data_IF_422415164463
#
_entry.id   IF_422415164463
#
_cell.length_a   1.000
_cell.length_b   1.000
_cell.length_c   1.000
_cell.angle_alpha   90.00
_cell.angle_beta   90.00
_cell.angle_gamma   90.00
#
_symmetry.space_group_name_H-M   'P 1'
#
loop_
_entity.id
_entity.type
_entity.pdbx_description
1 polymer ?
#
# COMPACT_ATOMS: atom_id res chain seq x y z
N UNK A 1 0.72 3.35 19.66
CA UNK A 1 1.02 2.93 18.37
C UNK A 1 0.38 1.36 18.36
N UNK A 2 -0.34 0.49 18.05
CA UNK A 2 -0.55 -0.77 17.73
C UNK A 2 -1.41 -1.63 16.20
N UNK A 3 -1.98 -0.58 15.66
CA UNK A 3 -2.26 -1.31 14.50
C UNK A 3 -1.85 -0.82 13.66
N UNK A 4 -1.19 -1.53 12.60
CA UNK A 4 -0.79 -1.24 11.08
C UNK A 4 -1.18 -1.54 10.42
N UNK A 5 -1.61 -1.10 9.24
CA UNK A 5 -1.99 -1.32 7.64
C UNK A 5 -1.09 -1.11 6.70
N UNK A 6 -0.94 -2.10 6.08
CA UNK A 6 0.55 -2.32 5.11
C UNK A 6 -0.75 -3.03 3.81
N UNK A 7 -0.81 -1.90 2.48
CA UNK A 7 -1.07 -1.83 1.77
C UNK A 7 -0.08 -2.03 0.75
N UNK A 8 0.07 -3.16 0.04
CA UNK A 8 1.22 -3.74 -0.62
C UNK A 8 1.77 -4.97 -0.28
N UNK A 9 1.60 -5.69 1.47
CA UNK A 9 2.16 -6.12 2.56
C UNK A 9 2.64 -7.51 1.77
N UNK A 10 1.99 -8.24 0.96
CA UNK A 10 1.94 -9.55 0.32
C UNK A 10 3.16 -9.40 -0.66
N UNK A 11 3.77 -8.06 -0.87
CA UNK A 11 4.81 -8.87 -1.92
C UNK A 11 6.15 -8.65 -1.36
N UNK A 12 6.97 -8.41 -2.10
CA UNK A 12 8.88 -8.91 -1.97
C UNK A 12 9.31 -7.72 -0.58
N UNK A 13 9.11 -6.21 -0.62
CA UNK A 13 8.70 -5.52 0.49
C UNK A 13 8.62 -5.67 1.26
N UNK A 14 6.93 -6.19 1.28
CA UNK A 14 6.18 -5.96 2.13
C UNK A 14 6.50 -7.16 3.04
N UNK A 15 6.61 -8.28 2.82
CA UNK A 15 7.08 -9.23 3.78
C UNK A 15 8.27 -9.15 4.78
N UNK A 16 8.92 -8.47 4.32
CA UNK A 16 10.09 -8.09 4.95
C UNK A 16 9.59 -7.00 6.24
N UNK A 17 9.06 -5.94 5.43
CA UNK A 17 7.85 -4.92 6.78
C UNK A 17 7.76 -5.49 7.81
N UNK A 18 6.27 -6.37 7.26
CA UNK A 18 5.48 -7.04 8.44
C UNK A 18 6.20 -7.96 9.35
N UNK A 19 7.49 -8.76 8.43
CA UNK A 19 7.79 -9.11 9.82
C UNK A 19 8.51 -8.58 10.73
N UNK A 20 8.93 -7.40 10.16
CA UNK A 20 9.17 -6.05 11.36
C UNK A 20 8.75 -5.83 12.04
N UNK A 21 7.45 -5.40 11.72
CA UNK A 21 6.44 -5.05 12.71
C UNK A 21 5.83 -5.68 13.89
N UNK A 22 5.85 -7.05 13.34
CA UNK A 22 4.91 -8.10 14.07
C UNK A 22 6.18 -8.60 15.19
N UNK A 23 7.31 -8.14 14.78
CA UNK A 23 8.51 -8.46 15.63
C UNK A 23 8.81 -7.56 16.39
N UNK A 24 8.01 -6.45 16.38
CA UNK A 24 7.71 -5.04 17.79
C UNK A 24 6.45 -5.63 18.29
N UNK A 25 5.73 -6.82 17.91
CA UNK A 25 4.79 -6.81 19.10
C UNK A 25 3.52 -5.62 18.57
N UNK A 26 3.84 -5.33 16.99
CA UNK A 26 2.61 -4.61 16.75
C UNK A 26 1.35 -5.51 15.85
N UNK A 27 0.20 -5.44 15.87
CA UNK A 27 -0.87 -5.72 14.60
C UNK A 27 -0.54 -5.12 13.66
N UNK A 28 -0.65 -6.02 12.77
CA UNK A 28 -0.63 -5.52 11.13
C UNK A 28 -1.82 -6.37 10.17
N UNK A 29 -2.33 -5.40 9.42
CA UNK A 29 -3.17 -5.93 8.58
C UNK A 29 -2.81 -5.58 7.17
N UNK A 30 -3.03 -6.60 6.52
CA UNK A 30 -2.67 -6.87 4.82
C UNK A 30 -3.93 -6.78 4.03
N UNK A 31 -4.33 -5.57 3.33
CA UNK A 31 -5.36 -6.36 2.23
C UNK A 31 -4.79 -6.67 1.10
N UNK A 32 -5.32 -7.95 0.39
CA UNK A 32 -4.95 -8.56 -0.88
C UNK A 32 -6.00 -8.95 -1.67
N UNK A 33 -5.84 -9.03 -2.74
CA UNK A 33 -7.24 -9.17 -3.51
C UNK A 33 -7.25 -11.12 -3.80
N UNK A 34 -5.94 -11.44 -3.46
CA UNK A 34 -6.03 -12.77 -3.51
C UNK A 34 -5.23 -13.29 -2.31
N UNK A 35 -6.15 -13.67 -1.45
CA UNK A 35 -5.55 -14.34 -0.65
C UNK A 35 -3.82 -15.52 -0.58
N UNK A 36 -4.56 -16.40 -1.44
CA UNK A 36 -3.70 -17.32 -1.46
C UNK A 36 -2.07 -16.50 -2.08
N UNK A 37 -2.00 -15.28 -2.22
CA UNK A 37 -0.23 -14.83 -2.72
C UNK A 37 0.36 -14.37 -1.85
N UNK A 38 -0.82 -14.44 0.08
CA UNK A 38 -0.59 -14.05 0.96
C UNK A 38 -0.14 -14.89 1.91
N UNK A 39 -0.11 -16.34 1.65
CA UNK A 39 0.26 -17.35 2.03
C UNK A 39 1.15 -17.56 3.30
N UNK A 40 2.29 -17.00 2.79
CA UNK A 40 3.72 -16.63 4.00
C UNK A 40 3.57 -15.45 5.00
N UNK A 41 1.91 -14.83 4.86
CA UNK A 41 1.86 -13.74 5.96
C UNK A 41 0.89 -14.78 7.24
N UNK A 42 0.46 -15.81 6.97
CA UNK A 42 -0.78 -16.43 7.35
C UNK A 42 -0.04 -16.76 9.08
N UNK A 43 1.09 -17.15 8.61
CA UNK A 43 1.88 -17.96 10.23
C UNK A 43 2.51 -17.18 11.09
N UNK A 44 2.15 -15.61 10.57
CA UNK A 44 2.43 -14.32 11.94
C UNK A 44 1.72 -14.04 12.67
N UNK A 45 2.07 -14.49 14.20
CA UNK A 45 0.74 -14.19 15.22
C UNK A 45 -0.09 -12.85 15.21
N UNK A 46 0.20 -11.64 14.86
CA UNK A 46 -0.49 -10.88 14.77
C UNK A 46 -0.71 -10.70 13.09
N UNK A 47 -0.48 -11.12 12.52
CA UNK A 47 -0.92 -10.74 10.96
C UNK A 47 -2.36 -11.04 10.77
N UNK A 48 -2.95 -10.30 10.11
CA UNK A 48 -4.74 -9.53 9.81
C UNK A 48 -4.34 -9.91 8.42
N UNK A 49 -4.86 -11.39 7.53
CA UNK A 49 -4.46 -10.79 5.89
C UNK A 49 -6.23 -10.78 5.83
N UNK A 50 -7.21 -9.54 4.88
CA UNK A 50 -7.66 -9.14 4.62
C UNK A 50 -8.18 -9.32 2.74
N UNK A 51 -9.09 -10.12 2.46
CA UNK A 51 -9.57 -9.76 1.02
C UNK A 51 -10.17 -8.85 0.66
N UNK A 52 -9.44 -7.77 0.09
CA UNK A 52 -9.97 -6.86 -0.23
C UNK A 52 -9.11 -6.03 -1.67
N UNK A 53 -10.67 -4.81 -2.32
CA UNK A 53 -9.84 -4.36 -3.05
C UNK A 53 -9.76 -2.83 -2.68
N UNK A 54 -8.74 -2.03 -2.88
CA UNK A 54 -8.02 -0.73 -2.08
C UNK A 54 -8.20 0.09 -3.47
N UNK A 55 -8.44 -0.24 -4.58
CA UNK A 55 -9.12 0.59 -5.36
C UNK A 55 -10.90 0.92 -5.42
N UNK A 56 -11.35 0.29 -4.44
CA UNK A 56 -12.62 0.65 -4.05
C UNK A 56 -12.76 1.18 -3.19
N UNK A 57 -13.12 2.53 -3.27
CA UNK A 57 -13.49 3.54 -2.03
C UNK A 57 -14.24 3.03 -0.87
N UNK A 58 -15.00 2.39 -0.84
CA UNK A 58 -15.65 1.80 0.49
C UNK A 58 -15.15 1.24 1.09
N UNK A 59 -14.63 -0.14 0.52
CA UNK A 59 -13.51 -0.96 0.92
C UNK A 59 -12.36 -0.23 1.74
N UNK A 60 -11.66 0.95 0.78
CA UNK A 60 -10.73 1.30 1.11
C UNK A 60 -11.11 2.06 2.60
N UNK A 61 -12.59 2.76 3.00
CA UNK A 61 -12.55 3.28 4.02
C UNK A 61 -12.95 2.55 5.52
N UNK A 62 -13.43 1.35 4.77
CA UNK A 62 -13.77 -0.05 5.93
C UNK A 62 -12.11 -0.30 6.06
N UNK A 63 -11.29 -0.50 5.24
CA UNK A 63 -9.52 -0.87 5.85
C UNK A 63 -9.45 -0.23 6.67
N UNK A 64 -9.56 1.26 6.28
CA UNK A 64 -8.34 2.64 7.07
C UNK A 64 -8.80 2.43 8.58
N UNK A 65 -10.55 2.40 8.82
CA UNK A 65 -11.06 2.33 10.48
C UNK A 65 -10.25 1.82 11.09
N UNK A 66 -9.78 2.36 12.55
CA UNK A 66 -9.42 2.28 13.60
C UNK A 66 -7.60 1.46 13.73
N UNK A 67 -7.12 1.83 12.32
CA UNK A 67 -5.62 1.89 12.34
C UNK A 67 -5.18 3.20 12.88
N UNK A 68 -3.67 3.27 13.45
CA UNK A 68 -2.91 3.85 14.22
C UNK A 68 -2.12 4.52 13.02
N UNK A 69 -1.54 3.60 11.66
CA UNK A 69 -0.66 4.06 10.50
C UNK A 69 -0.77 3.27 9.68
N UNK A 70 -0.51 3.91 8.33
CA UNK A 70 -0.57 3.49 7.18
C UNK A 70 0.54 3.50 6.40
N UNK A 71 0.76 1.87 5.61
CA UNK A 71 2.33 2.03 5.10
C UNK A 71 1.87 1.94 3.47
N UNK A 72 1.72 2.12 2.59
CA UNK A 72 1.32 2.29 1.20
C UNK A 72 3.23 1.64 0.18
N UNK A 73 2.58 0.47 0.02
CA UNK A 73 3.99 -0.06 -0.68
C UNK A 73 3.83 -0.51 -2.41
N UNK A 74 2.55 0.10 -2.65
CA UNK A 74 2.30 -0.68 -3.92
C UNK A 74 3.00 0.02 -4.68
N UNK A 75 3.43 -0.51 -5.96
CA UNK A 75 4.06 -0.07 -7.49
C UNK A 75 3.80 -1.48 -8.33
N UNK A 76 3.83 -0.73 -9.36
CA UNK A 76 3.93 -1.69 -10.62
C UNK A 76 5.48 -1.14 -11.70
N UNK A 77 5.51 -2.00 -12.69
CA UNK A 77 6.96 -2.15 -12.97
C UNK A 77 6.33 -1.65 -14.94
N UNK A 78 5.16 -2.13 -15.36
CA UNK A 78 4.66 -2.53 -16.34
C UNK A 78 2.98 -1.66 -16.36
N UNK A 79 2.77 -1.00 -17.68
CA UNK A 79 1.71 -0.35 -17.90
C UNK A 79 1.51 0.03 -19.44
N UNK A 80 0.38 0.37 -19.52
CA UNK A 80 0.12 1.42 -21.09
C UNK A 80 0.80 2.56 -20.68
N UNK A 81 1.05 2.77 -22.16
CA UNK A 81 2.31 3.81 -23.33
C UNK A 81 1.26 5.25 -22.33
N UNK A 82 2.11 6.30 -22.11
CA UNK A 82 0.70 7.57 -21.80
C UNK A 82 2.19 8.57 -21.47
N UNK A 83 1.51 10.03 -21.72
CA UNK A 83 2.42 11.18 -21.33
C UNK A 83 1.95 11.60 -19.92
N UNK A 84 2.70 12.06 -19.00
CA UNK A 84 4.08 11.66 -18.50
C UNK A 84 4.07 10.18 -18.45
N UNK A 85 2.88 9.43 -18.33
CA UNK A 85 2.86 7.75 -17.98
C UNK A 85 1.68 7.46 -18.32
N UNK A 86 1.11 6.35 -18.85
CA UNK A 86 -0.32 5.26 -19.40
C UNK A 86 -1.24 5.76 -17.62
N UNK A 87 -2.25 4.65 -18.24
CA UNK A 87 -3.63 4.78 -16.94
C UNK A 87 -2.86 3.54 -15.41
N UNK A 88 -2.19 2.50 -15.91
CA UNK A 88 -1.86 1.93 -14.79
C UNK A 88 -0.67 2.37 -14.13
N UNK A 89 0.00 3.11 -14.41
CA UNK A 89 0.73 3.84 -13.55
C UNK A 89 0.16 4.78 -12.88
N UNK A 90 -0.65 5.85 -13.31
CA UNK A 90 -1.69 6.72 -13.22
C UNK A 90 -2.61 6.49 -11.86
N UNK A 91 -3.47 4.75 -12.00
CA UNK A 91 -4.00 4.29 -11.22
C UNK A 91 -3.60 4.11 -9.85
N UNK A 92 -2.15 3.37 -9.88
CA UNK A 92 -1.34 2.65 -9.08
C UNK A 92 -0.39 3.95 -8.11
N UNK A 93 0.07 4.54 -8.77
CA UNK A 93 1.36 5.26 -8.70
C UNK A 93 0.89 7.05 -7.95
N UNK A 94 -0.26 7.63 -8.61
CA UNK A 94 -1.07 8.96 -7.99
C UNK A 94 -2.20 8.65 -7.54
N UNK A 95 -2.96 8.13 -8.36
CA UNK A 95 -4.73 8.01 -7.54
C UNK A 95 -4.85 7.48 -6.68
N UNK A 96 -4.11 6.05 -6.44
CA UNK A 96 -4.19 5.19 -4.85
C UNK A 96 -3.67 6.25 -3.96
N UNK A 97 -2.19 6.39 -4.16
CA UNK A 97 -2.29 7.30 -2.83
C UNK A 97 -3.02 8.51 -2.49
N UNK A 98 -3.26 9.06 -3.67
CA UNK A 98 -3.85 10.30 -3.23
C UNK A 98 -5.18 9.83 -2.70
N UNK A 99 -5.96 8.86 -2.59
CA UNK A 99 -6.87 8.47 -2.03
C UNK A 99 -7.09 7.70 -0.62
N UNK A 100 -5.59 7.35 -0.55
CA UNK A 100 -5.12 6.57 1.11
C UNK A 100 -5.37 8.17 1.71
N UNK A 101 -4.71 8.66 0.96
CA UNK A 101 -4.17 10.10 2.33
C UNK A 101 -5.33 10.56 2.38
N UNK A 102 -6.11 11.32 1.48
CA UNK A 102 -7.41 11.51 1.98
C UNK A 102 -8.65 11.01 2.62
N UNK A 103 -8.34 9.10 2.63
CA UNK A 103 -9.12 8.47 3.89
C UNK A 103 -8.43 8.69 5.22
N UNK A 104 -7.43 8.91 4.98
CA UNK A 104 -6.36 9.04 6.80
C UNK A 104 -6.88 10.17 7.41
N UNK A 105 -7.11 11.13 6.63
CA UNK A 105 -7.43 12.26 7.04
C UNK A 105 -9.03 12.53 7.37
N UNK A 106 -10.08 11.59 7.00
CA UNK A 106 -11.64 11.41 7.22
C UNK A 106 -11.18 10.34 8.62
N UNK A 107 -10.53 9.53 8.64
CA UNK A 107 -10.68 8.38 9.76
C UNK A 107 -9.56 9.75 11.10
N UNK A 108 -8.99 10.08 10.68
CA UNK A 108 -8.05 10.85 11.63
C UNK A 108 -6.95 10.54 11.93
N UNK A 109 -6.08 9.47 10.55
CA UNK A 109 -5.39 8.86 10.99
C UNK A 109 -3.68 9.68 10.71
N UNK A 110 -3.21 10.38 11.37
CA UNK A 110 -2.13 10.59 10.72
C UNK A 110 -0.51 10.48 10.96
N UNK A 111 -0.30 9.25 10.99
CA UNK A 111 0.81 8.54 10.19
C UNK A 111 1.08 8.15 9.03
N UNK A 112 1.41 8.43 7.29
CA UNK A 112 1.43 7.59 5.97
C UNK A 112 2.24 7.76 6.22
N UNK A 113 2.78 6.11 5.62
CA UNK A 113 4.20 6.34 5.12
C UNK A 113 4.23 5.40 3.40
N UNK A 114 5.12 6.51 2.84
CA UNK A 114 4.82 5.89 0.99
C UNK A 114 6.13 5.29 0.81
N UNK A 115 6.43 4.43 -0.10
CA UNK A 115 7.49 3.86 -0.54
C UNK A 115 7.35 4.20 -1.86
N UNK A 116 8.23 5.55 -2.06
CA UNK A 116 9.16 5.74 -3.60
C UNK A 116 9.86 5.30 -4.46
N UNK A 117 10.64 5.72 -4.93
CA UNK A 117 11.93 4.90 -5.70
C UNK A 117 12.94 5.81 -6.07
N UNK A 118 14.34 5.00 -6.40
CA UNK A 118 15.00 6.23 -6.80
C UNK A 118 14.72 6.87 -7.93
N UNK A 119 15.34 7.97 -8.05
CA UNK A 119 15.20 8.43 -9.63
C UNK A 119 13.30 9.25 -9.41
N UNK A 120 12.80 8.88 -8.81
CA UNK A 120 11.67 9.35 -8.82
C UNK A 120 11.68 10.87 -8.74
N UNK A 121 10.71 11.53 -10.06
CA UNK A 121 11.05 13.03 -10.76
C UNK A 121 10.08 13.11 -11.81
N UNK A 122 9.29 14.02 -11.67
CA UNK A 122 8.40 14.43 -12.66
C UNK A 122 8.84 14.60 -14.14
N UNK A 123 10.04 14.75 -14.20
CA UNK A 123 11.09 14.46 -15.45
C UNK A 123 11.91 13.55 -16.12
N UNK A 124 11.36 12.53 -15.00
CA UNK A 124 12.17 11.11 -14.48
C UNK A 124 12.42 10.57 -16.59
N UNK A 125 13.32 9.62 -16.73
CA UNK A 125 13.39 8.90 -18.44
C UNK A 125 11.97 7.70 -18.36
N UNK A 126 11.84 7.46 -17.35
CA UNK A 126 11.10 6.41 -17.37
C UNK A 126 9.10 6.60 -16.48
N UNK A 127 8.33 6.21 -17.33
CA UNK A 127 7.13 6.14 -16.72
C UNK A 127 6.46 6.02 -15.25
N UNK A 128 7.25 5.18 -15.04
CA UNK A 128 7.79 4.57 -13.34
C UNK A 128 8.19 5.23 -12.70
N UNK A 129 9.39 6.42 -12.85
CA UNK A 129 9.98 7.23 -12.10
C UNK A 129 9.00 8.22 -12.27
N UNK A 130 8.35 8.85 -13.09
CA UNK A 130 7.86 10.29 -13.04
C UNK A 130 6.83 10.04 -12.67
N UNK A 131 6.12 8.63 -12.29
CA UNK A 131 4.34 8.01 -11.60
C UNK A 131 4.78 8.09 -10.45
N UNK A 132 5.92 7.49 -9.60
CA UNK A 132 6.39 7.02 -8.62
C UNK A 132 6.59 8.32 -7.58
#
# INVERSE_FOLDING_TARGET
MNKILVIGGAGFVGRHIVARLVGRGLRVTVPTRHRARAGHLILLPTVEVVESDVNSDDALDLLLRDHDAVINLVGILQGSRGTPYGREFALAHVELPKRIVAGCERQGIRRYLHMSALGADPKGPSMYQRSK
#
